data_IF_107074769280
#
_entry.id   IF_107074769280
#
_cell.length_a   1.000
_cell.length_b   1.000
_cell.length_c   1.000
_cell.angle_alpha   90.00
_cell.angle_beta   90.00
_cell.angle_gamma   90.00
#
_symmetry.space_group_name_H-M   'P 1'
#
loop_
_entity.id
_entity.type
_entity.pdbx_description
1 polymer ?
#
# COMPACT_ATOMS: atom_id res chain seq x y z
N UNK A 1 -13.60 27.74 5.06
CA UNK A 1 -13.16 26.93 6.45
C UNK A 1 -13.08 25.02 6.52
N UNK A 2 -13.85 24.50 6.53
CA UNK A 2 -13.85 22.98 6.64
C UNK A 2 -13.47 22.64 4.74
N UNK A 3 -13.82 23.00 3.76
CA UNK A 3 -12.80 22.42 2.52
C UNK A 3 -11.42 22.71 2.64
N UNK A 4 -10.87 23.30 3.02
CA UNK A 4 -9.29 23.70 3.57
C UNK A 4 -8.38 22.29 3.96
N UNK A 5 -9.34 22.93 5.55
CA UNK A 5 -9.16 21.68 6.56
C UNK A 5 -8.93 19.99 5.60
N UNK A 6 -10.17 19.89 5.32
CA UNK A 6 -10.28 18.47 3.86
C UNK A 6 -9.23 18.10 3.47
N UNK A 7 -8.63 19.23 2.50
CA UNK A 7 -7.66 19.49 1.67
C UNK A 7 -6.55 18.75 2.30
N UNK A 8 -6.43 20.06 3.30
CA UNK A 8 -4.72 19.69 3.90
C UNK A 8 -4.77 18.22 4.36
N UNK A 9 -5.84 17.80 5.13
CA UNK A 9 -5.56 16.39 5.86
C UNK A 9 -5.57 15.38 4.20
N UNK A 10 -6.57 15.79 3.42
CA UNK A 10 -6.13 14.69 2.41
C UNK A 10 -4.85 14.54 1.56
N UNK A 11 -4.19 15.82 1.55
CA UNK A 11 -2.45 15.88 1.41
C UNK A 11 -1.89 15.17 2.29
N UNK A 12 -1.97 15.24 3.72
CA UNK A 12 -1.30 15.09 4.38
C UNK A 12 -1.15 13.28 4.86
N UNK A 13 -2.72 12.75 4.87
CA UNK A 13 -2.42 11.51 4.79
C UNK A 13 -2.26 10.93 3.39
N UNK A 14 -2.53 11.44 2.39
CA UNK A 14 -1.56 10.85 0.96
C UNK A 14 -0.07 10.62 0.88
N UNK A 15 0.35 11.70 1.56
CA UNK A 15 2.02 11.56 2.14
C UNK A 15 2.58 10.85 2.77
N UNK A 16 1.59 10.57 4.14
CA UNK A 16 1.95 9.76 5.16
C UNK A 16 1.49 7.90 4.85
N UNK A 17 0.71 7.74 3.91
CA UNK A 17 0.66 6.23 3.24
C UNK A 17 1.83 6.47 1.76
N UNK A 18 1.97 7.03 1.28
CA UNK A 18 3.14 7.08 0.20
C UNK A 18 4.34 6.63 1.23
N UNK A 19 5.02 6.79 2.27
CA UNK A 19 6.14 6.98 3.11
C UNK A 19 5.83 5.44 3.98
N UNK A 20 4.62 5.42 4.51
CA UNK A 20 4.35 4.14 4.75
C UNK A 20 4.10 2.79 4.33
N UNK A 21 3.91 3.09 3.16
CA UNK A 21 3.74 1.77 1.91
C UNK A 21 5.17 1.36 1.74
N UNK A 22 5.96 2.41 1.56
CA UNK A 22 7.68 2.64 1.32
C UNK A 22 8.46 1.40 2.42
N UNK A 23 8.33 1.80 3.64
CA UNK A 23 8.53 1.56 4.84
C UNK A 23 8.42 0.21 4.94
N UNK A 24 6.85 -0.11 5.03
CA UNK A 24 6.49 -1.22 5.54
C UNK A 24 7.10 -2.16 4.26
N UNK A 25 7.23 -1.98 2.87
CA UNK A 25 7.52 -2.63 1.72
C UNK A 25 8.87 -3.18 1.78
N UNK A 26 9.40 -2.16 2.43
CA UNK A 26 11.32 -2.33 2.36
C UNK A 26 11.65 -2.60 3.57
N UNK A 27 11.38 -2.62 4.86
CA UNK A 27 11.08 -3.13 6.41
C UNK A 27 10.77 -4.36 6.89
N UNK A 28 9.44 -4.22 6.19
CA UNK A 28 8.67 -5.73 6.97
C UNK A 28 8.65 -6.58 5.48
N UNK A 29 8.41 -6.71 4.42
CA UNK A 29 8.27 -7.37 3.79
C UNK A 29 9.45 -8.04 3.25
N UNK A 30 10.31 -7.18 3.08
CA UNK A 30 12.15 -8.11 2.70
C UNK A 30 12.80 -7.80 3.10
N UNK A 31 12.26 -7.40 4.86
CA UNK A 31 13.73 -7.75 5.49
C UNK A 31 12.87 -8.31 6.87
N UNK A 32 13.60 -9.65 6.47
CA UNK A 32 13.44 -10.73 7.92
C UNK A 32 13.57 -9.89 9.42
N UNK A 33 12.45 -9.67 10.35
CA UNK A 33 12.77 -8.78 11.59
C UNK A 33 12.20 -10.29 12.69
N UNK A 34 12.83 -10.17 13.76
CA UNK A 34 12.69 -10.82 14.41
C UNK A 34 11.69 -10.16 16.01
N UNK A 35 11.15 -9.30 15.40
CA UNK A 35 9.89 -8.35 16.18
C UNK A 35 8.65 -8.60 15.62
N UNK A 36 8.36 -9.36 14.51
CA UNK A 36 7.49 -9.24 13.22
C UNK A 36 7.35 -10.95 13.08
N UNK A 37 5.70 -11.49 12.67
CA UNK A 37 5.72 -12.74 12.76
C UNK A 37 6.25 -13.04 10.82
N UNK A 38 7.66 -13.90 11.19
CA UNK A 38 7.94 -14.43 10.24
C UNK A 38 7.17 -14.30 8.89
N UNK A 39 6.38 -15.12 8.65
CA UNK A 39 5.42 -15.11 7.59
C UNK A 39 5.50 -13.60 6.44
N UNK A 40 5.36 -12.66 7.55
CA UNK A 40 5.26 -11.15 6.58
C UNK A 40 6.48 -11.14 5.74
N UNK A 41 7.39 -11.48 6.13
CA UNK A 41 8.83 -11.80 4.82
C UNK A 41 8.64 -12.99 4.28
N UNK A 42 8.31 -14.29 4.06
CA UNK A 42 8.29 -14.99 4.08
C UNK A 42 7.21 -15.76 2.77
N UNK A 43 6.37 -15.09 2.99
CA UNK A 43 5.04 -14.80 1.92
C UNK A 43 5.29 -13.82 1.17
N UNK A 44 6.01 -12.77 1.12
CA UNK A 44 6.20 -11.54 0.49
C UNK A 44 7.88 -12.09 -0.31
N UNK A 45 8.59 -11.69 0.57
CA UNK A 45 9.94 -12.14 -0.18
C UNK A 45 10.25 -12.85 -0.98
N UNK A 46 10.03 -14.46 -0.37
CA UNK A 46 10.31 -15.69 -0.78
C UNK A 46 9.53 -16.39 -1.66
N UNK A 47 8.04 -16.58 -1.27
CA UNK A 47 7.15 -17.04 -1.90
C UNK A 47 6.73 -15.78 -3.27
N UNK A 48 6.47 -14.89 -3.22
CA UNK A 48 5.78 -14.05 -4.49
C UNK A 48 7.01 -13.47 -5.07
N UNK A 49 8.27 -13.36 -4.29
CA UNK A 49 9.04 -12.64 -5.39
C UNK A 49 10.24 -13.57 -5.25
N UNK A 50 10.75 -14.70 -4.85
CA UNK A 50 11.59 -15.55 -5.45
C UNK A 50 11.65 -17.13 -5.70
N UNK A 51 10.20 -17.05 -5.18
CA UNK A 51 9.25 -18.43 -6.14
C UNK A 51 8.35 -18.31 -6.93
N UNK A 52 7.72 -16.87 -7.66
CA UNK A 52 6.97 -15.85 -8.36
C UNK A 52 5.61 -16.83 -8.36
N UNK A 53 5.03 -16.83 -7.44
CA UNK A 53 4.34 -17.43 -6.75
C UNK A 53 3.05 -16.39 -6.89
N UNK A 54 2.40 -15.62 -7.69
CA UNK A 54 1.14 -14.71 -7.98
C UNK A 54 0.65 -14.58 -7.82
N UNK A 55 -0.04 -15.74 -6.85
CA UNK A 55 -1.44 -15.32 -6.21
C UNK A 55 -1.41 -15.08 -4.70
N UNK A 56 0.04 -15.22 -3.89
CA UNK A 56 0.42 -14.48 -2.67
C UNK A 56 0.50 -13.45 -2.24
N UNK A 57 0.43 -12.71 -1.20
CA UNK A 57 0.34 -11.35 -0.91
C UNK A 57 0.55 -10.08 -1.84
N UNK A 58 -0.71 -10.69 -2.50
CA UNK A 58 -1.43 -9.96 -3.81
C UNK A 58 -2.38 -8.43 -3.08
N UNK A 59 -2.75 -8.75 -2.13
CA UNK A 59 -4.01 -8.39 -1.62
C UNK A 59 -3.67 -7.68 -0.27
N UNK A 60 -3.61 -6.29 -0.23
CA UNK A 60 -3.89 -5.35 0.86
C UNK A 60 -5.33 -4.85 1.40
N UNK A 61 -5.50 -5.50 2.41
CA UNK A 61 -6.99 -5.83 2.81
C UNK A 61 -7.49 -4.31 4.24
N UNK A 62 -8.48 -4.27 3.77
CA UNK A 62 -8.84 -2.64 5.09
C UNK A 62 -8.54 -3.11 5.83
N UNK A 63 -8.75 -3.87 6.67
CA UNK A 63 -8.87 -4.81 8.05
C UNK A 63 -6.99 -4.42 8.67
N UNK A 64 -6.54 -4.18 7.66
CA UNK A 64 -4.93 -4.39 8.26
C UNK A 64 -4.52 -2.81 8.39
N UNK A 65 -5.07 -2.00 7.20
CA UNK A 65 -5.18 -0.70 7.60
C UNK A 65 -5.86 -0.34 9.06
N UNK A 66 -7.07 -0.62 9.35
CA UNK A 66 -7.40 -0.56 10.65
C UNK A 66 -6.89 -1.45 11.33
N UNK A 67 -6.30 -2.53 11.61
CA UNK A 67 -5.62 -2.77 12.93
C UNK A 67 -4.00 -1.96 13.05
N UNK A 68 -3.72 -1.92 12.28
CA UNK A 68 -2.23 -1.05 12.35
C UNK A 68 -1.98 -0.10 12.60
N UNK A 69 -3.01 1.06 11.51
CA UNK A 69 -3.27 2.09 11.69
C UNK A 69 -4.40 2.69 13.28
N UNK A 70 -5.07 1.72 13.93
CA UNK A 70 -5.52 2.04 14.59
C UNK A 70 -5.17 3.27 15.82
N UNK A 71 -3.84 3.47 16.19
CA UNK A 71 -3.55 4.27 16.91
C UNK A 71 -3.81 5.74 16.51
N UNK A 72 -3.62 5.67 14.62
CA UNK A 72 -3.70 6.92 14.33
C UNK A 72 -5.61 7.53 14.27
N UNK A 73 -6.25 5.89 13.76
CA UNK A 73 -7.27 6.85 13.98
C UNK A 73 -8.05 6.90 15.26
N UNK A 74 -7.50 6.37 16.49
CA UNK A 74 -7.61 7.15 17.68
C UNK A 74 -7.28 8.74 17.93
N UNK A 75 -6.35 8.51 17.50
CA UNK A 75 -5.12 10.41 17.69
C UNK A 75 -6.18 11.05 16.69
N UNK A 76 -6.57 10.27 15.18
CA UNK A 76 -7.46 11.58 14.76
C UNK A 76 -8.80 12.05 14.94
N UNK A 77 -9.58 11.14 15.62
CA UNK A 77 -10.41 11.49 16.19
C UNK A 77 -10.76 12.82 17.43
N UNK A 78 -9.63 13.05 18.04
CA UNK A 78 -9.35 13.59 18.99
C UNK A 78 -8.75 15.01 18.44
N UNK A 79 -8.20 15.14 17.11
CA UNK A 79 -8.04 15.89 16.34
C UNK A 79 -9.41 16.66 15.64
N UNK A 80 -9.81 16.22 14.52
CA UNK A 80 -10.92 16.65 14.17
C UNK A 80 -11.85 15.47 13.42
N UNK A 81 -13.36 15.74 13.17
CA UNK A 81 -13.96 14.90 12.43
C UNK A 81 -13.09 15.09 11.34
N UNK A 82 -13.08 15.90 10.35
CA UNK A 82 -12.46 16.13 9.06
C UNK A 82 -11.34 15.49 8.77
N UNK A 83 -10.56 15.20 10.45
CA UNK A 83 -8.32 14.23 10.38
C UNK A 83 -9.40 13.21 10.21
N UNK A 84 -9.98 12.52 11.02
CA UNK A 84 -10.81 11.06 11.13
C UNK A 84 -11.28 10.18 9.86
N UNK A 85 -12.33 11.43 9.20
CA UNK A 85 -12.68 10.73 8.04
C UNK A 85 -11.61 10.94 6.71
N UNK A 86 -11.06 11.47 6.88
CA UNK A 86 -9.69 11.84 5.51
C UNK A 86 -8.67 10.82 5.60
N UNK A 87 -8.56 10.41 6.71
CA UNK A 87 -7.66 8.95 7.02
C UNK A 87 -8.30 8.11 6.59
N UNK A 88 -9.43 7.89 6.94
CA UNK A 88 -10.28 6.79 6.70
C UNK A 88 -10.72 6.15 5.11
N UNK A 89 -10.76 7.51 4.65
CA UNK A 89 -10.91 7.55 3.32
C UNK A 89 -9.77 6.81 2.53
N UNK A 90 -8.56 8.10 2.88
CA UNK A 90 -7.35 7.28 2.19
C UNK A 90 -6.66 5.78 2.41
N UNK A 91 -7.02 5.29 3.97
CA UNK A 91 -7.13 3.98 3.97
C UNK A 91 -7.92 2.75 3.26
N UNK A 92 -8.87 3.64 2.70
CA UNK A 92 -10.14 2.63 1.65
C UNK A 92 -9.44 3.04 0.32
N UNK A 93 -8.68 3.88 -0.13
CA UNK A 93 -8.31 4.03 -1.28
C UNK A 93 -7.14 3.27 -1.53
N UNK A 94 -6.45 3.65 -0.88
CA UNK A 94 -5.15 2.61 -0.66
C UNK A 94 -5.21 1.29 -0.54
N UNK A 95 -6.26 0.78 0.31
CA UNK A 95 -6.63 -0.86 0.16
C UNK A 95 -6.87 -1.21 -1.52
N UNK A 96 -8.42 -0.70 -1.67
CA UNK A 96 -8.78 -0.53 -3.13
C UNK A 96 -7.55 -0.74 -4.53
N UNK A 97 -7.08 0.54 -3.91
CA UNK A 97 -6.05 0.91 -5.48
C UNK A 97 -4.82 -0.56 -5.37
N UNK A 98 -4.79 -0.63 -4.11
CA UNK A 98 -3.03 -1.37 -3.92
C UNK A 98 -3.79 -3.06 -4.37
N UNK A 99 -4.31 -3.23 -4.15
CA UNK A 99 -5.42 -4.84 -4.35
C UNK A 99 -5.67 -4.38 -6.07
N UNK A 100 -6.52 -3.68 -6.50
CA UNK A 100 -6.37 -3.52 -7.97
C UNK A 100 -5.22 -3.27 -8.79
N UNK A 101 -4.52 -2.92 -8.39
CA UNK A 101 -2.82 -2.52 -9.41
C UNK A 101 -2.38 -4.01 -9.11
N UNK A 102 -1.55 -4.38 -8.06
CA UNK A 102 -0.97 -5.81 -7.84
C UNK A 102 -1.71 -7.08 -8.55
N UNK A 103 -3.18 -6.82 -8.14
CA UNK A 103 -3.60 -8.32 -8.96
C UNK A 103 -3.80 -8.28 -10.91
N UNK A 104 -3.64 -6.69 -11.14
CA UNK A 104 -3.54 -6.45 -12.75
C UNK A 104 -2.13 -6.52 -13.06
N UNK A 105 -1.34 -6.19 -12.11
CA UNK A 105 0.07 -6.57 -12.30
C UNK A 105 0.50 -7.93 -12.42
N UNK A 106 0.22 -8.83 -11.98
CA UNK A 106 0.13 -10.04 -11.78
C UNK A 106 -0.82 -10.62 -12.90
N UNK A 107 -2.24 -9.99 -13.37
CA UNK A 107 -2.61 -10.83 -14.81
C UNK A 107 -3.48 -11.60 -13.76
N UNK A 108 -3.67 -11.49 -12.63
CA UNK A 108 -4.69 -12.33 -11.89
C UNK A 108 -6.06 -11.30 -11.84
N UNK A 109 -6.31 -10.19 -12.58
CA UNK A 109 -7.76 -9.93 -12.18
C UNK A 109 -7.43 -8.67 -13.78
N UNK A 110 -8.86 -8.84 -14.77
CA UNK A 110 -8.82 -7.59 -15.46
C UNK A 110 -9.62 -6.71 -14.93
N UNK A 111 -9.33 -5.43 -14.92
CA UNK A 111 -9.55 -3.94 -14.13
C UNK A 111 -9.41 -2.88 -15.01
N UNK A 112 -10.38 -1.93 -14.54
CA UNK A 112 -10.42 -0.50 -15.35
C UNK A 112 -8.99 -0.08 -15.33
N UNK A 113 -8.44 -0.22 -14.57
CA UNK A 113 -7.36 0.59 -13.90
C UNK A 113 -5.79 0.25 -14.93
N UNK A 114 -6.77 -1.46 -15.73
CA UNK A 114 -5.17 -1.40 -16.36
C UNK A 114 -4.79 -0.57 -17.74
N UNK A 115 -5.88 -0.22 -18.16
CA UNK A 115 -6.49 0.84 -19.23
C UNK A 115 -5.73 2.55 -19.28
N UNK A 116 -5.43 2.55 -18.05
CA UNK A 116 -4.62 4.24 -18.08
C UNK A 116 -3.10 3.84 -18.15
N UNK A 117 -2.48 5.17 -18.63
CA UNK A 117 -1.35 5.19 -18.57
C UNK A 117 -0.54 5.01 -17.09
N UNK A 118 -0.85 5.54 -15.88
CA UNK A 118 -0.66 5.12 -14.81
C UNK A 118 -0.22 3.82 -14.70
N UNK A 119 -1.42 2.71 -14.85
CA UNK A 119 -0.76 1.33 -14.52
C UNK A 119 0.07 0.75 -14.96
N UNK A 120 0.75 1.29 -16.61
CA UNK A 120 1.33 1.02 -17.34
C UNK A 120 2.89 1.56 -16.63
N UNK A 121 2.68 2.15 -15.85
CA UNK A 121 4.19 2.74 -15.33
C UNK A 121 4.30 2.20 -13.44
N UNK A 122 2.76 1.97 -13.67
CA UNK A 122 2.81 1.02 -12.01
C UNK A 122 3.68 -0.97 -12.03
N UNK A 123 3.12 -1.06 -13.73
CA UNK A 123 3.67 -2.41 -13.56
C UNK A 123 4.74 -2.48 -14.25
N UNK A 124 5.70 -1.90 -15.04
CA UNK A 124 6.89 -1.46 -15.29
C UNK A 124 7.68 -1.27 -14.16
N UNK A 125 7.22 -0.28 -12.98
CA UNK A 125 7.71 0.04 -11.58
C UNK A 125 7.78 -1.46 -10.97
N UNK A 126 6.58 -2.05 -10.51
CA UNK A 126 6.74 -3.44 -9.96
C UNK A 126 7.42 -4.38 -10.73
N UNK A 127 7.38 -4.92 -12.05
CA UNK A 127 8.25 -5.81 -12.62
C UNK A 127 10.12 -5.52 -12.37
N UNK A 128 10.06 -4.58 -12.37
CA UNK A 128 11.60 -3.68 -12.37
C UNK A 128 11.79 -3.93 -10.87
N UNK A 129 11.00 -4.37 -9.75
CA UNK A 129 10.85 -4.18 -8.22
C UNK A 129 11.43 -6.10 -8.28
N UNK A 130 10.25 -6.72 -9.06
CA UNK A 130 10.67 -7.86 -9.01
C UNK A 130 11.95 -8.97 -9.53
N UNK A 131 12.71 -8.41 -10.47
CA UNK A 131 13.81 -8.16 -10.98
C UNK A 131 15.35 -7.85 -9.92
N UNK A 132 14.93 -6.50 -9.17
CA UNK A 132 15.42 -5.56 -7.83
C UNK A 132 14.85 -5.73 -7.02
N UNK A 133 14.39 -6.76 -5.97
CA UNK A 133 13.80 -6.46 -4.90
C UNK A 133 14.32 -5.50 -3.58
N UNK A 134 15.42 -4.96 -4.17
CA UNK A 134 16.12 -3.76 -3.19
C UNK A 134 15.95 -2.17 -3.19
N UNK A 135 14.88 -2.47 -4.93
CA UNK A 135 14.20 -0.75 -5.33
C UNK A 135 12.83 -0.55 -5.52
N UNK A 136 12.51 0.21 -6.37
CA UNK A 136 11.03 0.41 -6.61
C UNK A 136 9.67 -0.65 -5.57
N UNK A 137 10.03 -0.17 -4.25
CA UNK A 137 9.14 -0.56 -3.23
C UNK A 137 8.01 0.09 -3.07
N UNK A 138 7.27 0.81 -4.01
CA UNK A 138 6.12 1.65 -4.41
C UNK A 138 4.87 0.56 -5.44
N UNK A 139 3.89 0.42 -4.76
CA UNK A 139 2.65 -0.13 -5.58
C UNK A 139 1.91 0.89 -5.91
N UNK A 140 1.16 1.88 -4.77
CA UNK A 140 0.22 2.77 -5.44
C UNK A 140 1.38 4.43 -5.43
N UNK A 141 2.40 4.44 -4.77
CA UNK A 141 3.09 5.45 -4.85
C UNK A 141 4.83 5.31 -5.37
N UNK A 142 4.94 5.30 -6.83
CA UNK A 142 6.26 4.83 -7.35
C UNK A 142 7.15 5.44 -7.05
N UNK A 143 8.15 4.98 -6.09
CA UNK A 143 8.97 5.60 -5.44
C UNK A 143 10.33 5.49 -5.63
#
# INVERSE_FOLDING_TARGET
MLFLEIFIWLIAWMIFMAFTEYLIHRYTMHKRNDWLPSWIFYDHAIEHHHMERNDINIDLPLYFHILVGSPLIIASYFISLSCLLTLLAVFMYHSYVWTKLHRGIHDLENNWLMKTNYFKRAKRHHELHHERPGKNFGVVFLW
#
